data_IF_451498014137
#
_entry.id   IF_451498014137
#
_cell.length_a   1.000
_cell.length_b   1.000
_cell.length_c   1.000
_cell.angle_alpha   90.00
_cell.angle_beta   90.00
_cell.angle_gamma   90.00
#
_symmetry.space_group_name_H-M   'P 1'
#
loop_
_entity.id
_entity.type
_entity.pdbx_description
1 polymer ?
#
# COMPACT_ATOMS: atom_id res chain seq x y z
N UNK A 1 -19.95 8.98 26.35
CA UNK A 1 -18.42 8.82 26.02
C UNK A 1 -18.17 7.79 24.99
N UNK A 2 -18.24 7.85 23.74
CA UNK A 2 -18.42 6.77 22.53
C UNK A 2 -16.69 7.18 21.44
N UNK A 3 -16.30 8.72 21.92
CA UNK A 3 -15.61 8.92 20.32
C UNK A 3 -14.02 9.00 20.69
N UNK A 4 -13.74 8.77 21.68
CA UNK A 4 -11.73 8.80 21.96
C UNK A 4 -11.62 7.19 21.39
N UNK A 5 -13.01 6.09 21.37
CA UNK A 5 -12.34 4.99 20.20
C UNK A 5 -12.16 4.79 19.44
N UNK A 6 -13.39 5.92 18.75
CA UNK A 6 -13.12 5.93 17.36
C UNK A 6 -11.69 6.62 16.97
N UNK A 7 -11.95 7.68 17.63
CA UNK A 7 -10.63 8.45 17.39
C UNK A 7 -9.49 7.80 17.35
N UNK A 8 -9.33 6.86 18.55
CA UNK A 8 -7.85 5.88 18.62
C UNK A 8 -7.66 5.36 17.37
N UNK A 9 -8.69 4.50 16.56
CA UNK A 9 -8.83 3.59 15.52
C UNK A 9 -8.49 3.97 14.16
N UNK A 10 -9.33 5.41 14.15
CA UNK A 10 -8.40 6.28 13.03
C UNK A 10 -7.26 6.99 13.05
N UNK A 11 -6.36 7.24 14.19
CA UNK A 11 -5.37 7.51 13.68
C UNK A 11 -4.27 6.36 13.67
N UNK A 12 -4.63 5.33 14.42
CA UNK A 12 -3.84 3.87 13.87
C UNK A 12 -4.09 3.28 12.40
N UNK A 13 -5.39 3.90 11.61
CA UNK A 13 -5.27 3.10 10.36
C UNK A 13 -4.56 4.37 9.55
N UNK A 14 -4.53 5.90 10.05
CA UNK A 14 -3.89 6.68 9.34
C UNK A 14 -2.19 6.89 9.22
N UNK A 15 -1.59 5.81 10.36
CA UNK A 15 -0.61 5.31 10.42
C UNK A 15 -0.20 4.58 9.39
N UNK A 16 -0.97 3.40 9.22
CA UNK A 16 -1.16 2.46 8.01
C UNK A 16 -1.15 3.22 6.58
N UNK A 17 -1.96 4.06 6.66
CA UNK A 17 -2.01 4.61 4.93
C UNK A 17 -0.63 5.68 4.87
N UNK A 18 0.21 6.28 5.45
CA UNK A 18 1.25 7.08 5.82
C UNK A 18 2.66 6.24 5.63
N UNK A 19 2.36 5.39 6.34
CA UNK A 19 3.24 4.08 5.89
C UNK A 19 3.86 3.53 4.24
N UNK A 20 2.09 3.05 3.84
CA UNK A 20 1.92 2.71 2.36
C UNK A 20 2.39 3.96 1.55
N UNK A 21 2.15 5.31 1.51
CA UNK A 21 2.52 6.29 0.79
C UNK A 21 4.02 6.49 0.73
N UNK A 22 4.91 6.16 1.66
CA UNK A 22 6.10 6.74 2.08
C UNK A 22 6.73 5.30 0.92
N UNK A 23 6.36 4.07 1.44
CA UNK A 23 6.71 2.71 0.99
C UNK A 23 6.02 2.52 -0.41
N UNK A 24 5.30 3.38 -1.11
CA UNK A 24 4.85 3.70 -3.01
C UNK A 24 6.53 4.49 -3.20
N UNK A 25 6.18 5.82 -2.47
CA UNK A 25 7.39 6.19 -2.89
C UNK A 25 8.96 5.78 -3.23
N UNK A 26 9.09 5.15 -2.08
CA UNK A 26 10.43 4.68 -1.94
C UNK A 26 10.28 3.59 -3.33
N UNK A 27 9.42 2.52 -3.43
CA UNK A 27 9.30 1.64 -4.85
C UNK A 27 9.22 2.15 -6.15
N UNK A 28 8.50 3.60 -5.76
CA UNK A 28 9.03 4.29 -7.40
C UNK A 28 10.13 4.65 -7.38
N UNK A 29 11.24 5.56 -6.42
CA UNK A 29 12.78 5.48 -6.19
C UNK A 29 13.14 4.44 -6.84
N UNK A 30 12.95 3.69 -6.38
CA UNK A 30 14.00 2.45 -6.28
C UNK A 30 14.02 1.78 -7.79
N UNK A 31 12.57 1.69 -8.43
CA UNK A 31 12.79 1.38 -9.78
C UNK A 31 13.17 2.37 -10.42
N UNK A 32 13.51 3.78 -10.44
CA UNK A 32 14.25 4.53 -11.21
C UNK A 32 15.56 4.51 -11.12
N UNK A 33 16.06 4.15 -9.83
CA UNK A 33 17.57 3.18 -9.67
C UNK A 33 17.35 2.09 -10.27
N UNK A 34 17.09 1.29 -10.11
CA UNK A 34 17.73 -0.11 -10.35
C UNK A 34 16.56 -1.01 -11.50
N UNK A 35 15.69 -0.45 -12.00
CA UNK A 35 14.99 -0.92 -13.26
C UNK A 35 13.93 -2.36 -12.69
N UNK A 36 13.90 -2.21 -11.20
CA UNK A 36 12.83 -3.42 -10.81
C UNK A 36 12.24 -2.62 -9.69
N UNK A 37 10.62 -2.78 -9.16
CA UNK A 37 10.49 -2.60 -7.37
C UNK A 37 10.92 -3.58 -6.86
N UNK A 38 11.06 -3.26 -5.22
CA UNK A 38 11.82 -3.96 -4.14
C UNK A 38 11.32 -4.90 -3.85
N UNK A 39 11.71 -5.92 -3.11
CA UNK A 39 11.35 -7.43 -2.91
C UNK A 39 11.14 -7.38 -1.44
N UNK A 40 12.44 -6.90 -0.69
CA UNK A 40 12.28 -6.22 0.89
C UNK A 40 12.37 -4.99 1.03
N UNK A 41 11.46 -4.81 2.31
CA UNK A 41 11.72 -3.77 3.14
C UNK A 41 13.33 -2.60 2.85
N UNK A 42 14.36 -3.37 3.45
CA UNK A 42 15.65 -3.07 3.02
C UNK A 42 16.41 -2.51 2.09
N UNK A 43 15.46 -2.89 0.92
CA UNK A 43 15.95 -2.33 0.03
C UNK A 43 15.65 -1.41 -0.34
N UNK A 44 15.03 -0.48 0.29
CA UNK A 44 14.08 0.90 -0.19
C UNK A 44 14.58 1.68 0.87
N UNK A 45 15.63 1.51 2.52
CA UNK A 45 16.23 2.37 2.92
C UNK A 45 15.71 3.38 3.06
N UNK A 46 14.25 3.65 3.48
CA UNK A 46 13.30 4.53 4.16
C UNK A 46 13.16 4.58 5.83
N UNK A 47 13.99 4.28 6.52
CA UNK A 47 14.07 4.14 7.77
C UNK A 47 12.63 3.45 8.68
N UNK A 48 11.96 3.10 7.74
CA UNK A 48 10.47 2.34 8.21
C UNK A 48 10.62 1.24 8.89
N UNK A 49 10.05 0.62 10.12
CA UNK A 49 10.18 -0.40 10.30
C UNK A 49 9.58 -1.61 9.66
N UNK A 50 9.55 -2.90 9.00
CA UNK A 50 8.45 -3.53 8.66
C UNK A 50 7.64 -4.27 9.63
N UNK A 51 7.63 -3.32 10.76
CA UNK A 51 6.10 -4.17 12.06
C UNK A 51 6.28 -2.79 12.97
N UNK A 52 5.36 -2.52 13.48
CA UNK A 52 4.74 -1.49 14.25
C UNK A 52 3.68 -2.29 15.22
N UNK A 53 3.18 -1.51 16.22
CA UNK A 53 2.32 -2.02 17.00
C UNK A 53 0.85 -2.36 16.57
N UNK A 54 0.65 -1.94 15.51
CA UNK A 54 -0.89 -1.73 14.75
C UNK A 54 -0.80 -2.35 13.36
N UNK A 55 0.49 -2.34 12.93
CA UNK A 55 0.53 -2.95 11.53
C UNK A 55 1.94 -3.68 11.02
N UNK A 56 1.79 -5.03 10.33
CA UNK A 56 2.84 -5.60 9.99
C UNK A 56 2.97 -5.14 8.14
N UNK A 57 3.68 -4.86 7.44
CA UNK A 57 4.03 -4.87 6.00
C UNK A 57 5.02 -5.37 5.75
N UNK A 58 4.40 -5.90 4.34
CA UNK A 58 5.16 -6.96 3.56
C UNK A 58 5.47 -6.24 2.04
N UNK A 59 6.22 -6.20 1.56
CA UNK A 59 6.38 -6.04 0.38
C UNK A 59 6.50 -6.92 -0.68
N UNK A 60 6.25 -6.90 -2.16
CA UNK A 60 6.83 -7.34 -2.98
C UNK A 60 7.01 -7.04 -4.49
N UNK A 61 7.75 -6.99 -5.39
CA UNK A 61 8.03 -6.44 -6.40
C UNK A 61 8.24 -7.28 -7.28
N UNK A 62 8.16 -6.70 -8.83
CA UNK A 62 8.93 -6.76 -10.23
C UNK A 62 9.12 -5.84 -10.74
N UNK A 63 9.12 -6.27 -12.15
CA UNK A 63 9.48 -4.78 -12.86
C UNK A 63 8.31 -3.97 -13.69
N UNK A 64 7.06 -5.16 -13.46
CA UNK A 64 5.72 -4.01 -13.40
C UNK A 64 4.89 -3.75 -12.42
N UNK A 65 5.22 -3.87 -11.05
CA UNK A 65 4.10 -4.00 -9.76
C UNK A 65 5.20 -4.17 -8.77
N UNK A 66 4.83 -3.26 -8.13
CA UNK A 66 5.08 -2.70 -6.55
C UNK A 66 4.04 -2.78 -5.50
N UNK A 67 3.77 -3.97 -4.46
CA UNK A 67 3.01 -3.58 -3.70
C UNK A 67 3.36 -4.05 -2.67
N UNK A 68 2.83 -3.47 -1.29
CA UNK A 68 3.16 -3.43 0.27
C UNK A 68 1.76 -3.95 0.45
N UNK A 69 1.83 -4.87 1.78
CA UNK A 69 0.38 -5.44 2.10
C UNK A 69 0.46 -5.06 3.53
N UNK A 70 -0.52 -4.08 4.39
CA UNK A 70 -0.07 -3.88 5.73
C UNK A 70 -1.59 -4.50 6.31
N UNK A 71 -0.80 -5.89 7.00
CA UNK A 71 -1.91 -6.29 8.17
C UNK A 71 -1.92 -6.15 9.40
N UNK A 72 -3.50 -5.58 9.51
CA UNK A 72 -3.55 -4.88 11.14
C UNK A 72 -2.94 -6.23 11.72
N UNK A 73 -2.87 -5.83 13.23
CA UNK A 73 -2.61 -6.63 14.62
C UNK A 73 -3.80 -7.14 14.96
N UNK A 74 -4.96 -5.57 15.07
CA UNK A 74 -6.41 -6.26 15.86
C UNK A 74 -7.32 -6.33 14.47
N UNK A 75 -8.01 -7.01 14.88
CA UNK A 75 -9.22 -7.68 14.05
C UNK A 75 -10.25 -6.14 13.50
N UNK A 76 -10.11 -5.25 14.73
CA UNK A 76 -11.18 -3.85 15.05
C UNK A 76 -10.31 -2.81 13.82
N UNK A 77 -9.32 -2.92 13.05
CA UNK A 77 -8.72 -2.38 12.25
C UNK A 77 -8.87 -2.59 10.86
N UNK A 78 -8.98 -2.06 9.80
CA UNK A 78 -8.57 -2.11 8.69
C UNK A 78 -7.60 -2.68 8.04
N UNK A 79 -7.72 -3.76 7.31
CA UNK A 79 -6.19 -3.66 6.41
C UNK A 79 -5.77 -3.26 5.77
N UNK A 80 -4.61 -2.77 4.75
CA UNK A 80 -4.30 -1.83 3.84
C UNK A 80 -3.39 -2.01 2.63
N UNK A 81 -3.64 -1.97 1.28
CA UNK A 81 -2.50 -2.74 0.44
C UNK A 81 -2.22 -1.05 -0.84
N UNK A 82 -0.66 -1.10 -0.49
CA UNK A 82 -0.63 -0.09 -1.59
C UNK A 82 0.30 -0.76 -2.87
N UNK A 83 0.00 -0.12 -4.07
CA UNK A 83 0.49 -1.03 -5.24
C UNK A 83 0.77 0.00 -5.92
N UNK A 84 1.85 0.25 -6.43
CA UNK A 84 2.86 0.59 -7.84
C UNK A 84 2.79 -0.09 -8.64
N UNK A 85 2.26 0.47 -10.12
CA UNK A 85 2.32 -0.25 -11.37
C UNK A 85 3.50 1.30 -12.55
N UNK A 86 4.18 0.36 -13.07
CA UNK A 86 4.65 0.72 -14.30
C UNK A 86 3.85 0.12 -15.70
N UNK A 87 3.84 1.33 -16.57
CA UNK A 87 3.02 1.23 -17.60
C UNK A 87 3.33 2.03 -18.82
N UNK A 88 3.10 2.00 -19.80
CA UNK A 88 3.41 3.13 -20.86
C UNK A 88 1.47 3.66 -21.08
N UNK A 89 1.59 5.14 -21.05
CA UNK A 89 0.32 5.62 -21.37
C UNK A 89 0.10 5.53 -23.10
N UNK A 90 -0.93 6.43 -23.73
CA UNK A 90 -1.13 6.26 -25.27
C UNK A 90 -0.20 6.95 -26.06
N UNK A 91 0.76 7.62 -25.25
CA UNK A 91 1.52 8.22 -26.31
C UNK A 91 2.89 7.30 -25.66
N UNK A 92 3.24 6.39 -25.52
CA UNK A 92 4.14 5.61 -24.98
C UNK A 92 5.43 6.18 -24.20
N UNK A 93 4.64 7.36 -23.22
CA UNK A 93 5.52 7.63 -22.13
C UNK A 93 5.73 6.82 -20.89
N UNK A 94 6.46 6.09 -20.34
CA UNK A 94 6.61 5.48 -19.05
C UNK A 94 6.14 6.59 -18.03
N UNK A 95 5.40 5.75 -17.45
CA UNK A 95 4.26 6.45 -16.05
C UNK A 95 4.70 5.48 -15.14
N UNK A 96 5.13 5.69 -13.75
CA UNK A 96 4.57 4.98 -12.77
C UNK A 96 3.85 5.81 -12.04
N UNK A 97 2.48 4.60 -11.25
CA UNK A 97 1.54 5.43 -10.50
C UNK A 97 1.43 4.69 -9.63
N UNK A 98 0.98 4.67 -8.10
CA UNK A 98 0.38 4.03 -7.34
C UNK A 98 -1.20 4.74 -6.27
N UNK A 99 -1.68 3.68 -5.94
CA UNK A 99 -3.04 3.68 -5.20
C UNK A 99 -2.81 3.19 -3.97
N UNK A 100 -3.85 3.39 -3.12
CA UNK A 100 -3.55 2.67 -1.54
C UNK A 100 -5.39 2.18 -1.78
N UNK A 101 -5.43 1.01 -1.65
CA UNK A 101 -6.76 0.18 -0.93
C UNK A 101 -6.71 0.01 0.17
N UNK A 102 -7.89 0.13 0.76
CA UNK A 102 -8.37 -0.36 2.44
C UNK A 102 -9.94 -1.45 2.43
N UNK A 103 -9.28 -3.01 3.45
CA UNK A 103 -10.99 -3.61 3.52
C UNK A 103 -12.18 -2.63 3.79
N UNK A 104 -12.95 -3.43 2.83
CA UNK A 104 -14.48 -2.59 3.00
C UNK A 104 -15.10 -3.04 4.41
N UNK A 105 -14.75 -3.91 5.41
CA UNK A 105 -14.84 -4.11 6.58
C UNK A 105 -13.68 -4.93 7.73
N UNK A 106 -13.82 -4.14 8.83
CA UNK A 106 -12.45 -4.57 10.04
C UNK A 106 -12.15 -5.94 9.40
N UNK A 107 -10.35 -6.06 9.36
CA UNK A 107 -10.01 -7.26 8.94
C UNK A 107 -9.14 -7.20 7.49
N UNK A 108 -8.59 -8.27 7.73
CA UNK A 108 -7.07 -8.38 6.53
C UNK A 108 -7.49 -8.20 5.05
N UNK A 109 -7.03 -7.64 4.14
CA UNK A 109 -7.17 -7.78 2.59
C UNK A 109 -6.60 -9.27 2.20
N UNK A 110 -7.16 -10.03 1.49
CA UNK A 110 -6.84 -11.49 0.92
C UNK A 110 -6.44 -11.39 -0.40
N UNK A 111 -7.61 -10.44 -1.01
CA UNK A 111 -6.94 -10.19 -2.85
C UNK A 111 -5.87 -9.29 -2.53
N UNK A 112 -4.69 -8.95 -3.17
CA UNK A 112 -3.89 -7.84 -3.72
C UNK A 112 -4.71 -7.46 -4.89
N UNK A 113 -4.05 -6.16 -5.01
CA UNK A 113 -4.84 -5.32 -6.12
C UNK A 113 -3.83 -5.61 -7.11
N UNK A 114 -3.76 -5.80 -8.50
CA UNK A 114 -3.41 -6.31 -9.61
C UNK A 114 -3.21 -4.85 -10.71
N UNK A 115 -3.47 -3.53 -10.13
CA UNK A 115 -3.08 -2.43 -10.74
C UNK A 115 -2.63 -1.54 -9.93
N UNK A 116 -1.99 -0.96 -10.17
CA UNK A 116 -1.76 0.90 -9.33
C UNK A 116 -2.53 1.38 -10.38
N UNK A 117 -3.19 2.03 -11.60
CA UNK A 117 -3.36 2.89 -12.47
C UNK A 117 -4.86 3.44 -11.65
N UNK A 118 -4.75 4.44 -11.55
CA UNK A 118 -5.74 5.47 -11.15
C UNK A 118 -7.19 5.38 -12.09
N UNK A 119 -8.06 4.94 -11.79
CA UNK A 119 -9.51 4.86 -12.51
C UNK A 119 -9.79 3.85 -13.31
N UNK A 120 -9.03 2.75 -12.55
CA UNK A 120 -9.37 0.81 -12.80
C UNK A 120 -9.95 0.70 -12.06
N UNK A 121 -10.72 -0.53 -11.44
CA UNK A 121 -11.22 -1.26 -10.87
C UNK A 121 -9.58 -1.71 -9.77
N UNK A 122 -9.04 -1.02 -9.25
CA UNK A 122 -7.79 -1.49 -9.34
C UNK A 122 -8.00 -2.37 -7.78
N UNK A 123 -8.43 -1.90 -6.58
CA UNK A 123 -8.39 -2.51 -5.45
C UNK A 123 -9.10 -4.34 -5.72
N UNK A 124 -9.80 -4.66 -6.74
CA UNK A 124 -10.26 -6.06 -7.07
C UNK A 124 -11.57 -6.11 -6.36
N UNK A 125 -11.97 -7.05 -5.34
CA UNK A 125 -13.51 -7.54 -5.05
C UNK A 125 -13.28 -7.09 -3.26
N UNK A 126 -13.82 -6.26 -2.60
CA UNK A 126 -13.95 -6.47 -1.05
C UNK A 126 -13.11 -5.46 -0.72
N UNK A 127 -12.57 -4.06 -1.46
CA UNK A 127 -11.49 -3.57 -1.08
C UNK A 127 -12.23 -1.83 -1.65
N UNK A 128 -11.77 -1.29 -1.14
CA UNK A 128 -11.76 0.22 -1.21
C UNK A 128 -11.09 1.09 -1.66
N UNK A 129 -11.01 2.17 -2.88
CA UNK A 129 -9.74 2.79 -2.48
C UNK A 129 -9.47 4.11 -1.34
N UNK A 130 -8.46 3.78 -0.53
CA UNK A 130 -8.08 4.64 0.49
C UNK A 130 -8.23 6.04 0.46
N UNK A 131 -8.98 6.94 0.52
CA UNK A 131 -9.33 7.98 0.38
C UNK A 131 -8.59 8.85 1.93
#
# INVERSE_FOLDING_TARGET
MKTILNEVSKAKQAEAKSSIAHINAAQSTHWLAQGTFANAMSELSIGLPSSTANYTYIISGNISLGTVNATASDTMLKGYVGVVERYADGNQKQIISGIICESAAAGNITSLPTSGRPGTNACGTNVELGR
#
